data_IF_078911574654
#
_entry.id   IF_078911574654
#
_cell.length_a   1.000
_cell.length_b   1.000
_cell.length_c   1.000
_cell.angle_alpha   90.00
_cell.angle_beta   90.00
_cell.angle_gamma   90.00
#
_symmetry.space_group_name_H-M   'P 1'
#
loop_
_entity.id
_entity.type
_entity.pdbx_description
1 polymer ?
#
# COMPACT_ATOMS: atom_id res chain seq x y z
N UNK A 1 8.71 -7.97 -20.89
CA UNK A 1 8.83 -7.30 -19.68
C UNK A 1 10.04 -6.77 -19.79
N UNK A 2 11.07 -7.81 -19.16
CA UNK A 2 12.46 -8.12 -19.46
C UNK A 2 13.87 -7.39 -20.20
N UNK A 3 12.78 -7.19 -21.71
CA UNK A 3 13.09 -5.78 -22.67
C UNK A 3 12.77 -4.34 -22.16
N UNK A 4 11.85 -4.15 -21.48
CA UNK A 4 11.89 -2.65 -21.37
C UNK A 4 12.44 -2.66 -19.86
N UNK A 5 12.66 -3.67 -19.00
CA UNK A 5 13.69 -3.44 -17.99
C UNK A 5 15.09 -2.96 -18.39
N UNK A 6 15.49 -3.84 -19.52
CA UNK A 6 17.06 -4.11 -19.91
C UNK A 6 17.03 -2.44 -20.45
N UNK A 7 16.10 -1.90 -21.16
CA UNK A 7 15.90 -0.46 -21.86
C UNK A 7 16.33 0.78 -20.96
N UNK A 8 16.18 0.40 -19.75
CA UNK A 8 15.58 1.55 -18.38
C UNK A 8 16.88 1.85 -18.19
N UNK A 9 17.36 0.28 -17.43
CA UNK A 9 18.81 0.15 -16.99
C UNK A 9 19.95 0.91 -17.83
N UNK A 10 19.68 0.50 -19.68
CA UNK A 10 20.76 0.87 -20.35
C UNK A 10 20.78 2.36 -20.56
N UNK A 11 19.60 2.89 -20.46
CA UNK A 11 19.08 4.61 -20.85
C UNK A 11 19.91 5.20 -18.89
N UNK A 12 19.71 4.55 -17.82
CA UNK A 12 20.21 4.78 -16.84
C UNK A 12 21.70 5.09 -16.83
N UNK A 13 22.38 3.79 -17.16
CA UNK A 13 24.17 3.67 -17.33
C UNK A 13 24.05 4.87 -18.20
N UNK A 14 23.43 5.45 -18.85
CA UNK A 14 24.00 5.97 -20.23
C UNK A 14 23.88 7.50 -19.58
N UNK A 15 23.34 7.50 -18.40
CA UNK A 15 23.26 8.85 -18.07
C UNK A 15 21.67 10.15 -18.80
N UNK A 16 21.25 9.09 -19.66
CA UNK A 16 20.20 9.94 -20.52
C UNK A 16 18.92 9.97 -19.35
N UNK A 17 18.45 8.33 -19.04
CA UNK A 17 17.61 8.56 -17.49
C UNK A 17 18.49 8.65 -15.88
N UNK A 18 17.62 9.89 -15.50
CA UNK A 18 17.82 10.33 -14.30
C UNK A 18 17.10 9.63 -13.33
N UNK A 19 17.56 8.31 -12.19
CA UNK A 19 16.50 8.49 -11.41
C UNK A 19 15.92 9.29 -9.85
N UNK A 20 14.32 9.02 -10.11
CA UNK A 20 13.74 10.02 -9.12
C UNK A 20 14.28 10.13 -7.73
N UNK A 21 15.01 8.68 -7.34
CA UNK A 21 15.61 8.58 -5.65
C UNK A 21 17.37 8.11 -6.56
N UNK A 22 18.38 9.11 -6.49
CA UNK A 22 19.36 9.06 -6.69
C UNK A 22 20.07 8.65 -5.41
N UNK A 23 20.76 7.75 -5.50
CA UNK A 23 22.17 6.78 -4.47
C UNK A 23 21.59 5.88 -3.56
N UNK A 24 20.31 5.48 -4.20
CA UNK A 24 19.84 4.06 -3.60
C UNK A 24 20.08 2.64 -4.58
N UNK A 25 20.62 2.07 -3.24
CA UNK A 25 21.18 0.48 -3.41
C UNK A 25 19.74 -0.14 -3.25
N UNK A 26 19.37 -1.32 -3.80
CA UNK A 26 19.42 -0.86 -5.08
C UNK A 26 18.55 0.27 -5.98
N UNK A 27 18.67 0.35 -7.25
CA UNK A 27 18.27 1.37 -7.76
C UNK A 27 16.98 0.80 -8.36
N UNK A 28 15.71 1.82 -8.02
CA UNK A 28 14.60 1.44 -8.57
C UNK A 28 14.16 2.58 -9.68
N UNK A 29 13.70 2.23 -11.05
CA UNK A 29 13.63 2.38 -12.38
C UNK A 29 11.98 2.81 -12.34
N UNK A 30 11.38 1.59 -11.73
CA UNK A 30 10.01 0.90 -12.73
C UNK A 30 9.95 -0.07 -11.66
N UNK A 31 8.37 -0.51 -11.22
CA UNK A 31 7.51 -1.45 -10.53
C UNK A 31 6.39 -1.80 -11.65
N UNK A 32 6.49 -3.16 -12.01
CA UNK A 32 5.46 -3.94 -12.81
C UNK A 32 4.49 -4.80 -12.15
N UNK A 33 3.08 -4.92 -12.28
CA UNK A 33 2.33 -6.36 -12.12
C UNK A 33 1.56 -6.39 -13.08
N UNK A 34 1.35 -7.61 -13.98
CA UNK A 34 0.95 -7.50 -14.87
C UNK A 34 0.89 -6.56 -16.39
N UNK A 35 -0.04 -5.73 -16.70
CA UNK A 35 -0.36 -5.07 -16.86
C UNK A 35 -0.14 -3.41 -16.83
N UNK A 36 -0.04 -3.31 -15.41
CA UNK A 36 0.44 -2.02 -14.73
C UNK A 36 1.52 -1.81 -14.28
N UNK A 37 2.40 -0.46 -14.83
CA UNK A 37 3.12 -0.03 -14.94
C UNK A 37 3.67 1.10 -13.77
N UNK A 38 4.12 1.36 -13.23
CA UNK A 38 4.82 2.48 -12.25
C UNK A 38 6.51 3.03 -12.70
N UNK A 39 6.20 3.66 -13.34
CA UNK A 39 8.17 4.67 -13.75
C UNK A 39 8.03 5.83 -13.01
N UNK A 40 9.50 5.65 -12.27
CA UNK A 40 10.19 6.56 -11.55
C UNK A 40 11.02 6.94 -12.18
N UNK A 41 10.67 8.48 -12.36
CA UNK A 41 12.50 9.09 -13.34
C UNK A 41 12.42 10.64 -12.61
N UNK A 42 13.34 11.15 -13.16
CA UNK A 42 13.45 12.91 -12.18
C UNK A 42 13.15 13.79 -13.71
N UNK A 43 11.93 14.44 -13.61
CA UNK A 43 11.42 15.17 -14.75
C UNK A 43 12.01 15.83 -15.86
N UNK A 44 13.13 15.98 -15.76
CA UNK A 44 14.02 16.70 -17.42
C UNK A 44 13.52 16.29 -18.71
N UNK A 45 13.61 17.16 -19.11
CA UNK A 45 13.00 17.09 -20.73
C UNK A 45 13.74 16.08 -21.61
N UNK A 46 15.18 15.64 -21.32
CA UNK A 46 15.59 14.66 -21.96
C UNK A 46 15.07 13.25 -21.78
N UNK A 47 15.01 13.04 -20.12
CA UNK A 47 14.44 12.35 -19.54
C UNK A 47 13.14 11.40 -20.16
N UNK A 48 12.06 12.40 -20.26
CA UNK A 48 10.90 12.44 -20.69
C UNK A 48 11.08 11.62 -21.78
N UNK A 49 11.81 13.05 -23.08
CA UNK A 49 11.80 11.80 -24.43
C UNK A 49 12.54 10.43 -24.45
N UNK A 50 13.53 10.15 -23.66
CA UNK A 50 14.25 9.26 -23.32
C UNK A 50 13.28 7.80 -22.85
N UNK A 51 12.00 8.22 -21.86
CA UNK A 51 10.87 7.27 -21.93
C UNK A 51 10.02 7.25 -23.05
N UNK A 52 9.86 8.38 -23.68
CA UNK A 52 9.28 8.14 -24.75
C UNK A 52 9.28 7.08 -26.18
N UNK A 53 11.16 7.08 -26.24
CA UNK A 53 11.37 6.62 -27.38
C UNK A 53 11.43 5.27 -26.92
N UNK A 54 11.72 4.83 -25.22
CA UNK A 54 11.86 3.23 -24.98
C UNK A 54 10.40 2.96 -24.80
N UNK A 55 9.02 3.86 -24.61
CA UNK A 55 8.03 3.31 -25.09
C UNK A 55 7.74 2.89 -26.63
N UNK A 56 7.87 3.47 -27.36
CA UNK A 56 7.83 3.17 -29.04
C UNK A 56 8.64 2.29 -29.33
N UNK A 57 10.01 1.81 -29.08
CA UNK A 57 10.65 0.53 -29.27
C UNK A 57 10.01 -0.41 -28.49
N UNK A 58 9.70 -0.05 -27.51
CA UNK A 58 8.66 -1.44 -27.06
C UNK A 58 7.40 -1.85 -28.03
N UNK A 59 6.79 -0.53 -28.17
CA UNK A 59 5.39 -0.74 -28.89
C UNK A 59 5.88 -1.33 -30.56
N UNK A 60 7.38 -1.11 -31.11
CA UNK A 60 8.30 -1.65 -32.05
C UNK A 60 8.17 -3.38 -32.03
N UNK A 61 8.68 -3.46 -30.92
CA UNK A 61 9.39 -5.05 -30.92
C UNK A 61 8.17 -6.02 -30.15
N UNK A 62 7.02 -5.31 -29.32
CA UNK A 62 6.48 -6.16 -28.87
C UNK A 62 5.08 -6.01 -29.31
N UNK A 63 4.54 -4.70 -30.07
CA UNK A 63 3.17 -4.60 -30.32
C UNK A 63 2.33 -3.87 -29.06
N UNK A 64 3.07 -3.85 -27.72
CA UNK A 64 2.50 -3.17 -26.93
C UNK A 64 2.45 -2.11 -26.34
N UNK A 65 0.91 -0.79 -26.77
CA UNK A 65 1.29 0.29 -26.61
C UNK A 65 0.72 0.69 -25.22
N UNK A 66 1.27 1.72 -24.53
CA UNK A 66 0.40 3.06 -23.62
C UNK A 66 -0.81 3.07 -24.07
N UNK A 67 -1.59 3.15 -23.33
CA UNK A 67 -2.84 3.64 -22.91
C UNK A 67 -3.00 4.52 -22.71
N UNK A 68 -3.04 5.63 -23.38
CA UNK A 68 -2.88 7.07 -22.84
C UNK A 68 -4.28 7.81 -21.95
N UNK A 69 -5.18 7.02 -22.22
CA UNK A 69 -6.92 7.28 -21.11
C UNK A 69 -6.33 7.01 -20.35
N UNK A 70 -5.72 5.65 -19.90
CA UNK A 70 -5.73 4.94 -18.14
C UNK A 70 -4.27 5.48 -17.81
N UNK A 71 -3.36 5.84 -18.77
CA UNK A 71 -1.93 6.31 -18.19
C UNK A 71 -2.02 8.00 -17.50
N UNK A 72 -1.07 7.74 -16.95
CA UNK A 72 -1.59 9.18 -15.73
C UNK A 72 0.36 9.30 -15.23
N UNK A 73 0.18 10.84 -15.21
CA UNK A 73 2.12 11.39 -14.92
C UNK A 73 1.61 12.16 -13.49
N UNK A 74 2.51 11.88 -12.63
CA UNK A 74 2.74 12.59 -11.28
C UNK A 74 4.02 13.30 -11.20
N UNK A 75 3.66 14.83 -10.69
CA UNK A 75 4.84 15.73 -10.11
C UNK A 75 4.43 15.79 -8.76
N UNK A 76 5.63 15.72 -8.02
CA UNK A 76 6.34 16.90 -6.68
C UNK A 76 5.65 18.18 -7.17
N UNK A 77 5.72 18.97 -5.64
CA UNK A 77 5.20 19.98 -5.85
C UNK A 77 6.14 20.80 -6.30
N UNK A 78 7.71 20.56 -6.46
CA UNK A 78 9.12 21.03 -6.71
C UNK A 78 8.76 21.05 -7.90
N UNK A 79 8.39 19.87 -8.91
CA UNK A 79 8.12 20.41 -10.55
C UNK A 79 7.51 21.22 -11.13
N UNK A 80 8.59 22.56 -11.79
CA UNK A 80 8.33 23.63 -12.57
C UNK A 80 7.18 22.73 -13.65
N UNK A 81 6.73 23.89 -14.68
CA UNK A 81 6.31 23.56 -16.05
C UNK A 81 5.21 22.11 -16.13
N UNK A 82 4.72 21.76 -15.38
CA UNK A 82 4.19 20.44 -15.41
C UNK A 82 3.25 19.67 -16.69
N UNK A 83 2.57 20.92 -17.02
CA UNK A 83 1.55 20.02 -18.32
C UNK A 83 2.81 20.33 -19.36
N UNK A 84 3.25 21.23 -19.34
CA UNK A 84 4.74 21.06 -20.62
C UNK A 84 5.58 19.61 -20.91
N UNK A 85 5.57 19.37 -19.15
CA UNK A 85 6.51 17.88 -19.15
C UNK A 85 5.53 16.87 -19.30
N UNK A 86 4.08 17.38 -18.75
CA UNK A 86 3.04 15.67 -19.14
C UNK A 86 3.05 15.80 -21.01
N UNK A 87 2.53 17.00 -21.32
CA UNK A 87 2.34 16.76 -23.03
C UNK A 87 3.55 15.83 -23.85
N UNK A 88 5.17 16.09 -23.07
CA UNK A 88 6.20 15.51 -24.06
C UNK A 88 5.85 13.50 -23.82
N UNK A 89 5.23 13.08 -23.10
CA UNK A 89 4.66 11.89 -22.96
C UNK A 89 3.54 11.64 -23.32
N UNK A 90 2.68 12.77 -23.97
CA UNK A 90 1.07 12.77 -24.20
C UNK A 90 0.46 11.83 -23.69
N UNK A 91 0.38 12.38 -22.43
CA UNK A 91 -0.27 11.65 -21.28
C UNK A 91 -0.81 12.75 -20.45
N UNK A 92 -2.16 12.57 -19.79
CA UNK A 92 -2.52 13.75 -18.89
C UNK A 92 -2.27 13.78 -17.25
N UNK A 93 -1.78 15.09 -16.97
CA UNK A 93 -1.36 15.26 -15.29
C UNK A 93 -2.36 14.81 -15.04
N UNK A 94 -2.22 14.08 -13.49
CA UNK A 94 -2.88 13.78 -12.34
C UNK A 94 -2.50 14.14 -11.34
N UNK A 95 -2.98 14.72 -9.69
CA UNK A 95 -2.13 14.49 -8.23
C UNK A 95 -2.87 13.34 -7.41
N UNK A 96 -1.82 12.92 -6.73
CA UNK A 96 -1.92 12.39 -5.56
C UNK A 96 -2.78 12.65 -4.73
N UNK A 97 -3.87 11.80 -4.15
CA UNK A 97 -3.64 10.37 -4.12
C UNK A 97 -4.19 9.54 -5.36
N UNK A 98 -3.73 8.63 -5.71
CA UNK A 98 -4.67 7.60 -6.87
C UNK A 98 -4.45 6.64 -6.75
N UNK A 99 -5.26 5.42 -6.95
CA UNK A 99 -5.87 4.17 -6.65
C UNK A 99 -4.87 3.26 -7.84
N UNK A 100 -4.07 2.65 -7.50
CA UNK A 100 -2.87 1.82 -7.84
C UNK A 100 -2.93 -0.13 -6.87
N UNK A 101 -3.60 -1.09 -8.16
CA UNK A 101 -3.80 -2.25 -7.46
C UNK A 101 -5.37 -2.30 -6.54
N UNK A 102 -5.64 -1.27 -6.59
CA UNK A 102 -7.17 -1.28 -5.61
C UNK A 102 -7.09 -0.68 -4.29
N UNK A 103 -5.48 -0.13 -4.03
CA UNK A 103 -5.57 0.31 -3.01
C UNK A 103 -4.73 2.05 -3.25
N UNK A 104 -5.47 2.77 -2.07
CA UNK A 104 -4.95 4.28 -2.37
C UNK A 104 -3.45 4.70 -2.39
N UNK A 105 -2.68 4.86 -3.42
CA UNK A 105 -1.05 5.21 -3.34
C UNK A 105 -0.86 6.91 -3.14
N UNK A 106 -0.62 7.29 -1.88
CA UNK A 106 -0.60 8.50 -1.47
C UNK A 106 1.01 8.68 -0.97
N UNK A 107 1.34 10.02 -0.94
CA UNK A 107 2.66 10.05 -0.82
C UNK A 107 3.08 10.19 0.95
N UNK A 108 1.65 10.68 1.76
CA UNK A 108 2.17 10.46 2.86
C UNK A 108 0.72 9.13 3.31
N UNK A 109 0.54 9.45 4.87
CA UNK A 109 -0.15 8.84 5.35
C UNK A 109 -1.93 8.80 4.36
N UNK A 110 -2.44 7.45 4.49
CA UNK A 110 -4.04 7.27 3.68
C UNK A 110 -4.74 7.56 4.66
N UNK A 111 -5.57 8.86 3.97
CA UNK A 111 -6.78 9.48 5.15
C UNK A 111 -7.52 8.86 5.24
N UNK A 112 -8.58 8.96 6.05
CA UNK A 112 -9.95 8.30 6.33
C UNK A 112 -10.50 8.13 5.17
N UNK A 113 -10.38 9.61 4.24
CA UNK A 113 -11.00 9.55 2.54
C UNK A 113 -10.87 8.93 1.51
N UNK A 114 -9.34 8.56 1.68
CA UNK A 114 -8.47 7.78 0.75
C UNK A 114 -8.88 6.13 0.63
N UNK A 115 -9.35 5.73 1.91
CA UNK A 115 -9.83 4.44 2.26
C UNK A 115 -11.20 4.30 1.99
N UNK A 116 -12.11 5.58 1.31
CA UNK A 116 -13.70 5.12 1.35
C UNK A 116 -14.24 4.36 0.57
N UNK A 117 -13.21 4.00 -0.47
CA UNK A 117 -13.68 2.91 -1.34
C UNK A 117 -13.94 1.16 -0.98
N UNK A 118 -12.67 1.17 0.48
CA UNK A 118 -12.67 -0.02 1.54
C UNK A 118 -14.21 0.15 2.35
N UNK A 119 -14.59 1.20 2.22
CA UNK A 119 -16.04 1.58 3.49
C UNK A 119 -16.87 0.88 2.55
N UNK A 120 -17.27 1.52 1.55
CA UNK A 120 -18.04 0.98 -0.08
C UNK A 120 -18.06 -0.73 -0.01
N UNK A 121 -16.78 -0.91 -0.01
CA UNK A 121 -17.15 -2.49 -0.70
C UNK A 121 -17.24 -3.33 0.59
N UNK A 122 -17.09 -2.88 1.86
CA UNK A 122 -17.18 -3.56 3.35
C UNK A 122 -18.95 -3.25 3.14
N UNK A 123 -19.57 -2.42 3.00
CA UNK A 123 -21.20 -1.60 2.94
C UNK A 123 -21.62 -2.50 1.90
N UNK A 124 -21.64 -2.29 0.36
CA UNK A 124 -22.06 -2.93 -0.10
C UNK A 124 -22.33 -4.85 0.08
N UNK A 125 -21.19 -5.35 0.64
CA UNK A 125 -21.21 -7.26 1.14
C UNK A 125 -22.43 -7.26 1.87
N UNK A 126 -22.11 -6.73 3.04
CA UNK A 126 -23.05 -6.56 3.61
C UNK A 126 -24.76 -6.37 3.71
N UNK A 127 -24.77 -5.17 2.85
CA UNK A 127 -26.18 -5.06 2.21
C UNK A 127 -26.46 -5.86 1.47
N UNK A 128 -26.09 -6.60 0.88
CA UNK A 128 -26.20 -8.02 -0.43
C UNK A 128 -26.72 -8.97 0.81
N UNK A 129 -26.17 -9.29 1.63
CA UNK A 129 -26.35 -10.88 2.54
C UNK A 129 -28.14 -9.84 3.30
N UNK A 130 -28.08 -9.29 3.84
CA UNK A 130 -29.26 -7.92 4.59
C UNK A 130 -30.41 -9.21 4.10
N UNK A 131 -30.83 -9.39 3.26
CA UNK A 131 -32.14 -9.72 2.23
C UNK A 131 -32.39 -11.76 2.70
N UNK A 132 -30.82 -12.19 3.01
CA UNK A 132 -30.72 -13.56 2.69
C UNK A 132 -31.27 -14.09 4.27
N UNK A 133 -31.82 -13.88 4.92
CA UNK A 133 -32.73 -15.28 6.47
C UNK A 133 -31.69 -14.97 6.86
N UNK A 134 -30.75 -14.63 7.34
CA UNK A 134 -29.37 -15.14 8.14
C UNK A 134 -29.69 -15.92 9.33
N UNK A 135 -28.63 -16.49 9.85
CA UNK A 135 -29.27 -16.72 11.28
C UNK A 135 -27.52 -15.93 11.80
N UNK A 136 -27.89 -15.95 13.37
CA UNK A 136 -26.65 -14.68 13.91
C UNK A 136 -25.31 -15.53 13.40
N UNK A 137 -25.42 -17.16 13.87
CA UNK A 137 -23.52 -17.94 13.34
C UNK A 137 -23.71 -18.01 11.79
N UNK A 138 -24.60 -17.30 11.20
CA UNK A 138 -24.40 -17.14 9.57
C UNK A 138 -23.68 -15.84 9.44
N UNK A 139 -24.33 -15.19 10.01
CA UNK A 139 -23.43 -13.47 9.72
C UNK A 139 -22.59 -13.71 10.21
N UNK A 140 -21.65 -14.27 11.58
CA UNK A 140 -20.53 -14.31 12.08
C UNK A 140 -19.74 -15.01 11.03
N UNK A 141 -20.07 -15.72 10.42
CA UNK A 141 -18.98 -16.80 9.26
C UNK A 141 -18.72 -15.39 8.03
N UNK A 142 -19.94 -14.82 7.40
CA UNK A 142 -20.10 -13.42 6.45
C UNK A 142 -18.76 -12.94 6.76
N UNK A 143 -19.40 -12.24 8.09
CA UNK A 143 -18.08 -11.15 8.61
C UNK A 143 -16.35 -11.39 8.80
N UNK A 144 -16.15 -13.21 9.57
CA UNK A 144 -14.85 -13.37 9.19
C UNK A 144 -14.55 -13.52 7.92
N UNK A 145 -15.30 -13.64 7.17
CA UNK A 145 -14.73 -13.60 5.56
C UNK A 145 -14.14 -11.95 5.26
N UNK A 146 -15.01 -10.99 5.28
CA UNK A 146 -14.80 -9.88 5.33
C UNK A 146 -13.45 -9.43 6.02
N UNK A 147 -13.73 -9.67 7.15
CA UNK A 147 -12.22 -9.32 8.24
C UNK A 147 -10.79 -10.41 7.80
N UNK A 148 -10.79 -11.00 7.54
CA UNK A 148 -10.10 -11.76 6.28
C UNK A 148 -9.66 -10.79 5.34
N UNK A 149 -10.43 -10.86 4.43
CA UNK A 149 -10.41 -10.01 3.10
C UNK A 149 -9.43 -8.27 3.67
N UNK A 150 -10.57 -7.75 4.71
CA UNK A 150 -9.61 -6.98 4.67
C UNK A 150 -7.63 -6.81 5.71
N UNK A 151 -8.21 -7.74 6.44
CA UNK A 151 -6.82 -8.42 6.71
C UNK A 151 -5.60 -8.84 5.48
N UNK A 152 -5.94 -9.63 4.61
CA UNK A 152 -5.18 -10.13 3.95
C UNK A 152 -4.33 -8.99 2.56
N UNK A 153 -5.64 -8.18 2.17
CA UNK A 153 -5.34 -7.11 1.23
C UNK A 153 -5.33 -5.91 1.53
N UNK A 154 -6.02 -5.14 2.47
CA UNK A 154 -5.64 -4.02 2.77
C UNK A 154 -4.65 -3.62 3.97
N UNK A 155 -4.32 -4.98 4.77
CA UNK A 155 -3.55 -4.11 5.28
C UNK A 155 -2.25 -4.78 5.70
N UNK A 156 -2.15 -5.71 4.51
CA UNK A 156 -0.50 -6.26 4.41
C UNK A 156 -0.32 -4.58 3.18
N UNK A 157 -1.08 -4.49 2.73
CA UNK A 157 -0.48 -3.19 1.41
C UNK A 157 -0.28 -1.97 2.09
N UNK A 158 -1.34 -1.33 3.44
CA UNK A 158 -0.92 -0.03 3.76
C UNK A 158 -1.61 0.02 4.91
N UNK A 159 -1.15 1.49 5.95
CA UNK A 159 -1.65 1.95 7.23
C UNK A 159 -2.84 2.04 6.87
N UNK A 160 -3.66 1.63 7.35
CA UNK A 160 -5.40 1.76 7.18
C UNK A 160 -5.66 2.89 8.76
N UNK A 161 -5.97 4.05 8.08
CA UNK A 161 -6.77 4.93 9.31
C UNK A 161 -7.27 4.07 10.63
N UNK A 162 -6.93 4.41 11.68
CA UNK A 162 -8.14 4.27 13.00
C UNK A 162 -9.25 4.55 12.93
N UNK A 163 -9.63 5.87 12.26
CA UNK A 163 -11.06 5.65 11.38
C UNK A 163 -11.93 5.18 10.77
N UNK A 164 -10.99 4.50 9.62
CA UNK A 164 -11.57 3.81 8.15
C UNK A 164 -12.09 2.08 9.00
N UNK A 165 -10.65 1.43 10.23
CA UNK A 165 -10.65 0.44 10.67
C UNK A 165 -11.86 0.28 11.32
N UNK A 166 -12.26 1.78 12.56
CA UNK A 166 -13.76 1.17 12.96
C UNK A 166 -15.24 1.79 12.43
N UNK A 167 -15.01 1.99 11.35
CA UNK A 167 -16.19 2.17 10.38
C UNK A 167 -16.92 1.10 9.37
N UNK A 168 -15.64 0.20 9.42
CA UNK A 168 -15.50 -1.14 9.37
C UNK A 168 -15.95 -2.09 10.35
N UNK A 169 -15.35 -1.96 11.26
CA UNK A 169 -15.95 -2.64 12.21
C UNK A 169 -17.08 -2.56 12.90
N UNK A 170 -17.60 -0.90 12.83
CA UNK A 170 -18.67 -1.38 12.94
C UNK A 170 -19.91 -1.42 12.01
N UNK A 171 -19.64 -1.95 10.89
CA UNK A 171 -20.71 -1.83 9.53
C UNK A 171 -20.99 -3.47 9.79
N UNK A 172 -19.69 -4.42 10.27
CA UNK A 172 -19.40 -5.56 10.58
C UNK A 172 -20.30 -5.88 11.93
N UNK A 173 -20.65 -4.97 13.04
CA UNK A 173 -21.14 -4.87 13.84
C UNK A 173 -22.70 -5.05 13.87
N UNK A 174 -23.01 -3.94 13.30
CA UNK A 174 -24.58 -3.75 13.06
C UNK A 174 -24.86 -4.63 11.81
N UNK A 175 -24.41 -5.40 10.84
CA UNK A 175 -24.91 -6.64 10.36
C UNK A 175 -25.27 -7.95 10.88
N UNK A 176 -24.13 -8.08 12.08
CA UNK A 176 -23.90 -9.23 13.19
C UNK A 176 -25.90 -8.77 13.86
N UNK A 177 -25.97 -7.52 14.53
CA UNK A 177 -27.25 -7.41 14.94
C UNK A 177 -28.12 -7.21 14.54
N UNK A 178 -27.60 -6.85 13.20
CA UNK A 178 -29.31 -6.03 12.32
C UNK A 178 -29.83 -4.88 12.36
N UNK A 179 -28.67 -4.14 12.45
CA UNK A 179 -29.57 -2.72 13.14
C UNK A 179 -29.51 -2.35 14.32
N UNK A 180 -30.25 -3.39 15.18
CA UNK A 180 -30.64 -3.33 16.11
C UNK A 180 -29.15 -3.00 17.27
N UNK A 181 -29.77 -2.88 18.60
CA UNK A 181 -29.23 -2.39 19.51
C UNK A 181 -28.14 -3.39 20.03
N UNK A 182 -26.43 -3.57 20.21
CA UNK A 182 -25.82 -4.25 20.20
C UNK A 182 -25.70 -5.08 21.95
N UNK A 183 -26.15 -6.31 21.56
CA UNK A 183 -26.12 -6.55 23.44
C UNK A 183 -24.61 -6.96 23.92
N UNK A 184 -23.45 -6.66 23.49
CA UNK A 184 -22.50 -7.13 23.73
C UNK A 184 -21.37 -5.93 23.01
N UNK A 185 -20.05 -5.32 23.63
CA UNK A 185 -19.76 -4.56 23.07
C UNK A 185 -18.48 -5.59 21.72
N UNK A 186 -18.42 -4.68 20.75
CA UNK A 186 -17.90 -5.18 19.39
C UNK A 186 -16.43 -5.96 19.93
N UNK A 187 -15.57 -5.67 20.72
CA UNK A 187 -14.27 -5.92 21.85
C UNK A 187 -14.62 -7.48 22.11
N UNK A 188 -15.69 -7.65 22.86
CA UNK A 188 -15.94 -8.66 24.02
C UNK A 188 -16.49 -9.85 22.48
N UNK A 189 -17.53 -9.20 22.33
CA UNK A 189 -18.13 -10.13 20.63
C UNK A 189 -16.87 -11.05 20.50
N UNK A 190 -15.71 -10.12 20.05
CA UNK A 190 -14.47 -10.98 19.35
C UNK A 190 -13.38 -11.62 19.93
N UNK A 191 -13.97 -11.76 21.53
CA UNK A 191 -12.89 -12.88 22.28
C UNK A 191 -12.98 -14.59 21.90
N UNK A 192 -12.12 -14.65 22.10
CA UNK A 192 -12.30 -16.11 21.36
C UNK A 192 -12.98 -16.97 22.37
N UNK A 193 -13.63 -18.02 21.77
CA UNK A 193 -14.79 -18.72 22.20
C UNK A 193 -14.47 -19.55 23.44
N UNK A 194 -13.60 -19.54 24.40
CA UNK A 194 -13.22 -19.84 24.75
C UNK A 194 -13.11 -18.87 26.64
N UNK A 195 -13.42 -17.30 25.94
CA UNK A 195 -13.97 -16.51 26.89
C UNK A 195 -15.01 -15.59 26.89
N UNK A 196 -16.21 -16.95 25.78
CA UNK A 196 -17.32 -16.62 25.78
C UNK A 196 -17.31 -15.13 24.86
N UNK A 197 -16.76 -14.92 23.46
CA UNK A 197 -17.08 -14.74 22.54
C UNK A 197 -16.77 -15.50 21.41
N UNK A 198 -16.90 -14.78 19.70
CA UNK A 198 -17.56 -16.12 18.43
C UNK A 198 -16.16 -15.65 17.83
N UNK A 199 -14.89 -15.69 18.37
CA UNK A 199 -13.23 -15.58 17.75
C UNK A 199 -13.25 -15.13 16.60
N UNK A 200 -13.64 -14.01 15.97
CA UNK A 200 -13.47 -12.70 15.00
C UNK A 200 -12.09 -12.16 15.88
N UNK A 201 -11.43 -11.55 14.88
CA UNK A 201 -10.45 -10.67 15.03
C UNK A 201 -10.78 -9.35 15.16
N UNK A 202 -10.49 -8.36 16.12
CA UNK A 202 -10.49 -7.00 16.00
C UNK A 202 -9.30 -6.70 14.87
N UNK A 203 -9.91 -5.52 14.04
CA UNK A 203 -9.11 -5.41 12.57
C UNK A 203 -7.94 -4.33 13.25
N UNK A 204 -8.03 -3.78 14.32
CA UNK A 204 -7.11 -2.84 14.57
C UNK A 204 -6.07 -4.02 15.89
N UNK A 205 -6.11 -4.99 15.97
CA UNK A 205 -5.17 -5.92 16.45
C UNK A 205 -4.32 -6.18 15.37
N UNK A 206 -5.11 -6.76 14.38
CA UNK A 206 -4.65 -7.12 12.83
C UNK A 206 -3.95 -6.22 11.96
N UNK A 207 -3.99 -4.91 12.43
CA UNK A 207 -3.49 -3.68 11.77
C UNK A 207 -2.14 -4.00 12.62
N UNK A 208 -2.14 -3.90 14.17
CA UNK A 208 -0.72 -4.11 14.80
C UNK A 208 0.14 -5.56 14.11
N UNK A 209 -0.61 -6.32 14.24
CA UNK A 209 0.25 -7.65 13.84
C UNK A 209 0.65 -7.32 12.72
N UNK A 210 -0.05 -7.19 11.74
CA UNK A 210 0.30 -7.02 10.68
C UNK A 210 1.89 -5.61 9.89
N UNK A 211 1.80 -4.70 11.06
CA UNK A 211 2.96 -3.64 11.20
C UNK A 211 4.09 -4.34 11.75
N UNK A 212 3.52 -5.26 12.72
CA UNK A 212 5.02 -5.85 13.50
C UNK A 212 5.46 -7.03 12.51
N UNK A 213 4.57 -7.60 11.27
CA UNK A 213 5.09 -8.96 10.30
C UNK A 213 5.63 -7.46 9.20
N UNK A 214 5.12 -6.39 9.29
CA UNK A 214 5.92 -5.46 8.57
C UNK A 214 7.76 -5.42 9.00
N UNK A 215 7.44 -4.73 9.83
CA UNK A 215 8.73 -4.47 10.61
C UNK A 215 9.81 -5.98 10.63
N UNK A 216 9.63 -7.04 10.99
CA UNK A 216 9.93 -8.27 10.70
C UNK A 216 10.50 -8.80 9.25
N UNK A 217 9.63 -8.21 8.39
CA UNK A 217 10.38 -8.18 6.84
C UNK A 217 11.70 -7.54 7.00
N UNK A 218 11.32 -5.87 7.38
CA UNK A 218 12.30 -4.99 7.16
C UNK A 218 13.66 -5.69 7.75
N UNK A 219 13.74 -6.07 9.11
CA UNK A 219 14.91 -6.52 9.36
C UNK A 219 15.21 -7.56 9.17
N UNK A 220 14.60 -9.02 9.09
CA UNK A 220 15.13 -10.73 8.30
C UNK A 220 15.73 -10.71 6.69
N UNK A 221 15.48 -8.85 6.08
CA UNK A 221 16.19 -8.57 5.12
C UNK A 221 15.47 -8.94 3.59
N UNK A 222 16.10 -9.40 2.30
CA UNK A 222 16.03 -10.09 1.24
C UNK A 222 14.51 -9.80 0.43
N UNK A 223 14.12 -8.61 0.61
CA UNK A 223 13.23 -8.02 -0.28
C UNK A 223 13.97 -7.38 -0.74
N UNK A 224 13.43 -6.77 -2.37
CA UNK A 224 14.00 -5.31 -3.04
C UNK A 224 13.25 -4.18 -1.95
N UNK A 225 12.56 -3.84 -1.54
CA UNK A 225 11.57 -2.98 -0.49
C UNK A 225 12.83 -3.10 0.65
N UNK A 226 12.69 -4.15 1.71
CA UNK A 226 13.40 -3.95 3.11
C UNK A 226 14.92 -3.39 2.37
N UNK A 227 15.78 -4.10 1.04
CA UNK A 227 17.00 -3.21 0.79
C UNK A 227 16.88 -1.65 0.99
N UNK A 228 16.24 -1.83 -0.19
CA UNK A 228 15.77 -0.40 -0.29
C UNK A 228 15.59 1.06 0.72
N UNK A 229 14.53 0.32 1.46
CA UNK A 229 14.22 1.03 3.10
C UNK A 229 15.38 1.28 3.70
N UNK A 230 16.35 -0.06 4.11
CA UNK A 230 17.95 0.01 4.51
C UNK A 230 18.68 0.85 4.36
N UNK A 231 18.79 0.98 2.77
CA UNK A 231 19.38 2.51 1.83
C UNK A 231 18.89 3.55 2.13
N UNK A 232 17.61 3.35 2.13
CA UNK A 232 17.32 5.24 2.26
C UNK A 232 17.33 5.54 3.82
N UNK A 233 17.09 4.82 4.69
CA UNK A 233 16.73 4.82 5.76
C UNK A 233 17.82 5.26 7.19
N UNK A 234 18.35 3.81 6.90
CA UNK A 234 19.77 3.30 8.00
C UNK A 234 20.74 3.71 7.47
N UNK A 235 21.23 3.41 6.37
CA UNK A 235 22.28 4.30 5.56
C UNK A 235 23.61 3.45 6.26
N UNK A 236 24.55 4.36 7.02
CA UNK A 236 25.70 3.98 7.75
C UNK A 236 25.35 3.58 8.88
N UNK A 237 24.16 3.65 9.94
CA UNK A 237 23.65 3.37 10.90
C UNK A 237 22.79 1.88 10.95
N UNK A 238 23.02 1.91 12.56
CA UNK A 238 22.50 0.59 13.15
C UNK A 238 20.39 0.62 12.81
N UNK A 239 19.79 -0.39 12.65
CA UNK A 239 18.21 -0.34 12.57
C UNK A 239 18.02 0.14 13.86
N UNK A 240 18.42 -0.30 15.11
CA UNK A 240 18.44 -0.30 16.36
C UNK A 240 18.83 1.01 16.92
N UNK A 241 19.94 2.21 16.35
CA UNK A 241 20.32 3.39 16.70
C UNK A 241 19.60 4.61 16.25
N UNK A 242 19.24 4.48 14.89
CA UNK A 242 19.08 4.86 13.91
C UNK A 242 17.89 6.39 14.41
N UNK A 243 18.07 7.25 14.28
CA UNK A 243 17.12 7.97 14.95
C UNK A 243 15.85 8.41 14.36
N UNK A 244 14.41 8.42 14.97
CA UNK A 244 13.31 8.81 14.28
C UNK A 244 13.32 10.37 13.69
N UNK A 245 13.44 10.76 12.42
CA UNK A 245 13.46 11.75 11.90
C UNK A 245 12.10 12.26 11.29
N UNK A 246 11.64 13.66 11.30
CA UNK A 246 10.52 13.90 10.41
C UNK A 246 10.09 13.88 9.16
N UNK A 247 11.21 14.00 8.57
CA UNK A 247 11.81 13.58 7.05
C UNK A 247 11.45 11.80 6.86
N UNK A 248 11.36 10.97 7.58
CA UNK A 248 11.00 9.92 7.75
C UNK A 248 9.70 9.50 7.15
N UNK A 249 9.40 8.64 5.90
CA UNK A 249 8.27 8.06 5.98
C UNK A 249 7.29 7.69 7.15
N UNK A 250 6.26 7.43 6.88
CA UNK A 250 5.11 7.00 7.80
C UNK A 250 5.51 5.49 8.49
N UNK A 251 5.75 4.77 6.71
CA UNK A 251 5.89 3.26 7.13
C UNK A 251 7.14 3.04 7.96
N UNK A 252 8.51 3.35 7.21
CA UNK A 252 9.54 3.42 8.24
C UNK A 252 9.06 3.85 9.76
N UNK A 253 8.58 4.73 10.18
CA UNK A 253 8.41 5.07 11.61
C UNK A 253 7.74 4.36 11.90
N UNK A 254 6.75 3.75 11.23
CA UNK A 254 5.98 2.27 12.03
C UNK A 254 6.78 1.20 12.34
N UNK A 255 7.76 0.90 11.64
CA UNK A 255 8.68 0.04 11.73
C UNK A 255 9.12 0.19 13.09
N UNK A 256 10.16 1.75 13.01
CA UNK A 256 11.02 1.85 14.26
C UNK A 256 10.11 1.63 15.70
N UNK A 257 9.22 2.01 15.52
CA UNK A 257 8.22 1.81 16.84
C UNK A 257 7.96 0.46 16.85
N UNK A 258 8.27 -0.24 16.50
CA UNK A 258 8.33 -2.01 17.12
C UNK A 258 9.83 -2.20 17.54
N UNK A 259 11.00 -1.78 17.73
CA UNK A 259 12.22 -2.03 17.72
C UNK A 259 12.74 -2.39 19.43
N UNK A 260 11.51 -1.97 20.19
CA UNK A 260 11.60 -1.99 21.56
C UNK A 260 10.61 -3.47 21.86
N UNK A 261 9.93 -3.86 21.14
CA UNK A 261 9.72 -5.19 21.22
C UNK A 261 9.80 -6.55 20.74
N UNK A 262 11.19 -6.60 20.15
CA UNK A 262 12.18 -7.65 19.73
C UNK A 262 13.33 -7.52 20.87
N UNK A 263 13.28 -6.74 22.16
CA UNK A 263 14.23 -6.94 23.45
C UNK A 263 13.45 -7.40 24.25
N UNK A 264 12.08 -8.06 24.31
CA UNK A 264 11.37 -8.94 25.12
C UNK A 264 11.39 -9.99 24.70
N UNK A 265 12.09 -10.74 25.79
CA UNK A 265 12.21 -12.57 25.29
C UNK A 265 10.65 -12.91 24.81
N UNK A 266 10.37 -13.56 23.31
CA UNK A 266 9.36 -14.29 23.42
C UNK A 266 9.06 -15.59 24.45
N UNK A 267 8.39 -15.77 24.82
CA UNK A 267 8.00 -16.26 26.38
C UNK A 267 8.84 -17.85 25.67
N UNK A 268 10.07 -18.25 26.59
CA UNK A 268 10.51 -19.49 27.09
C UNK A 268 8.97 -19.67 27.93
N UNK A 269 8.32 -20.97 27.16
CA UNK A 269 7.72 -22.17 28.03
C UNK A 269 8.26 -22.98 28.64
#
# INVERSE_FOLDING_TARGET
MEYFTCLMDLAVHRGRLVLLFRRMDPPVTHLIYADDLLVFIQPSTEGLLTLAAIMEDLKSVSGLQMNRDKSRVYFSSLCTRKEERADVLGIARSDLPVRYLGVPLTVNYARDQDCHSLVEYVQRRVEGWQAAGLSFGGRIELVRSVISDVAHFWLQSILLPVATIRRVERLCADFIWRGGMHAISWYQLCRPRKEGGVGLRPLLEVREASALKLAWRFISGGSLWADWMHSRYVKQSSFWTCPTDNNHSVTFKTVLRYRGYSSLPFGGS
#
